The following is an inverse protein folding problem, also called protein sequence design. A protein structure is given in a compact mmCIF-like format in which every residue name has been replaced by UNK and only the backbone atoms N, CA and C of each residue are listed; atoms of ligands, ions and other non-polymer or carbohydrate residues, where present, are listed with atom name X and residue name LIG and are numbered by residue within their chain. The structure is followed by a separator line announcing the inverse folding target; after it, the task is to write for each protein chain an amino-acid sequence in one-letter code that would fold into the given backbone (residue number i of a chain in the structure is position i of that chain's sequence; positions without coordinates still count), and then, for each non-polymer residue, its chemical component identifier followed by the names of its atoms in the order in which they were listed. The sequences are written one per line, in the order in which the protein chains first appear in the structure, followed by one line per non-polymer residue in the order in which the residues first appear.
data_IF_795913403889
#
_entry.id   IF_795913403889
#
_cell.length_a   1.000
_cell.length_b   1.000
_cell.length_c   1.000
_cell.angle_alpha   90.00
_cell.angle_beta   90.00
_cell.angle_gamma   90.00
#
_symmetry.space_group_name_H-M   'P 1'
#
loop_
_entity.id
_entity.type
_entity.pdbx_description
1 polymer ?
#
# COMPACT_ATOMS: atom_id res chain seq x y z
N UNK A 1 -6.75 -18.80 15.68
CA UNK A 1 -6.40 -18.54 14.62
C UNK A 1 -6.05 -17.29 14.12
N UNK A 2 -4.55 -16.80 14.15
CA UNK A 2 -4.51 -15.54 14.22
C UNK A 2 -5.37 -14.16 12.97
N UNK A 3 -5.99 -13.56 13.91
CA UNK A 3 -6.68 -11.99 13.04
C UNK A 3 -6.31 -12.51 11.00
N UNK A 4 -7.56 -12.39 10.73
CA UNK A 4 -7.03 -13.22 9.37
C UNK A 4 -6.50 -11.59 8.51
N UNK A 5 -6.82 -10.77 8.81
CA UNK A 5 -5.99 -9.32 8.69
C UNK A 5 -4.39 -9.48 8.80
N UNK A 6 -4.17 -9.88 9.91
CA UNK A 6 -2.88 -10.40 10.24
C UNK A 6 -2.35 -11.18 8.77
N UNK A 7 -2.66 -11.96 8.98
CA UNK A 7 -1.95 -12.90 7.57
C UNK A 7 -1.71 -12.40 6.84
N UNK A 8 -2.94 -11.57 6.11
CA UNK A 8 -2.68 -10.65 5.05
C UNK A 8 -1.53 -9.38 4.95
N UNK A 9 -1.52 -9.20 5.86
CA UNK A 9 -0.58 -8.21 6.39
C UNK A 9 0.86 -8.70 6.24
N UNK A 10 1.05 -9.95 6.37
CA UNK A 10 2.97 -10.84 6.29
C UNK A 10 2.69 -10.93 4.92
N UNK A 11 1.51 -11.70 4.31
CA UNK A 11 1.58 -11.81 2.85
C UNK A 11 2.04 -10.71 1.95
N UNK A 12 1.02 -9.38 2.21
CA UNK A 12 1.56 -8.04 1.67
C UNK A 12 3.19 -7.73 1.68
N UNK A 13 3.84 -7.67 3.32
CA UNK A 13 4.59 -6.89 3.29
C UNK A 13 5.77 -8.19 2.74
N UNK A 14 5.68 -9.81 2.68
CA UNK A 14 6.37 -10.33 1.65
C UNK A 14 6.55 -9.95 0.26
N UNK A 15 5.25 -9.72 -0.27
CA UNK A 15 5.73 -9.26 -1.54
C UNK A 15 6.26 -8.31 -1.74
N UNK A 16 5.86 -7.13 -0.94
CA UNK A 16 6.38 -5.64 -1.21
C UNK A 16 8.17 -5.59 -0.50
N UNK A 17 8.31 -6.47 -0.03
CA UNK A 17 9.77 -6.32 0.51
C UNK A 17 11.08 -6.50 -0.61
N UNK A 18 10.88 -6.85 -1.35
CA UNK A 18 12.27 -7.07 -2.20
C UNK A 18 12.23 -5.86 -3.28
N UNK A 19 10.81 -5.55 -3.42
CA UNK A 19 10.90 -3.80 -4.12
C UNK A 19 11.05 -2.21 -3.43
N UNK A 20 10.54 -2.94 -1.94
CA UNK A 20 10.74 -1.61 -0.90
C UNK A 20 12.25 -1.37 -0.82
N UNK A 21 13.10 -3.11 -0.27
CA UNK A 21 14.44 -2.63 -0.16
C UNK A 21 15.17 -1.92 -1.23
N UNK A 22 14.38 -2.29 -2.51
CA UNK A 22 15.04 -2.00 -3.85
C UNK A 22 14.73 -0.28 -3.70
N UNK A 23 13.57 0.49 -3.95
CA UNK A 23 13.41 1.88 -3.59
C UNK A 23 14.01 2.25 -2.36
N UNK A 24 14.21 1.62 -1.21
CA UNK A 24 15.08 2.26 0.30
C UNK A 24 16.26 2.39 -0.03
N UNK A 25 17.26 1.50 -0.83
CA UNK A 25 18.09 1.73 -1.51
C UNK A 25 18.47 2.18 -2.59
N UNK A 26 17.73 2.79 -2.81
CA UNK A 26 17.81 3.75 -4.32
C UNK A 26 17.27 5.45 -3.23
N UNK A 27 16.84 5.63 -2.43
CA UNK A 27 16.71 6.78 -1.53
C UNK A 27 18.57 6.90 -1.01
N UNK A 28 18.60 5.94 -0.62
CA UNK A 28 19.84 6.15 0.27
C UNK A 28 21.21 6.30 -0.60
N UNK A 29 21.21 5.94 -2.13
CA UNK A 29 22.22 6.75 -3.23
C UNK A 29 21.53 8.02 -3.89
N UNK A 30 20.43 8.78 -2.95
CA UNK A 30 20.07 9.85 -3.24
C UNK A 30 19.26 10.18 -4.69
N UNK A 31 19.22 8.72 -5.19
CA UNK A 31 18.11 8.54 -6.24
C UNK A 31 16.17 8.47 -6.01
N UNK A 32 15.96 9.29 -5.94
CA UNK A 32 14.71 9.55 -4.99
C UNK A 32 13.34 9.49 -6.29
N UNK A 33 13.87 9.66 -7.65
CA UNK A 33 13.06 9.81 -8.58
C UNK A 33 12.57 8.39 -8.74
N UNK A 34 13.79 7.45 -8.90
CA UNK A 34 13.80 5.83 -9.09
C UNK A 34 13.26 5.39 -7.83
N UNK A 35 13.33 5.31 -6.80
CA UNK A 35 12.52 5.20 -5.77
C UNK A 35 11.32 5.52 -5.86
N UNK A 36 10.50 6.27 -6.48
CA UNK A 36 9.07 6.64 -6.61
C UNK A 36 8.92 5.91 -7.58
N UNK A 37 9.44 5.96 -8.88
CA UNK A 37 9.15 4.92 -10.11
C UNK A 37 8.71 3.46 -9.62
N UNK A 38 9.81 3.19 -8.71
CA UNK A 38 9.63 1.74 -7.82
C UNK A 38 8.32 1.38 -7.19
N UNK A 39 8.03 1.84 -6.51
CA UNK A 39 7.10 2.26 -5.76
C UNK A 39 5.94 2.29 -6.15
N UNK A 40 5.50 3.21 -7.01
CA UNK A 40 4.03 3.55 -7.95
C UNK A 40 3.99 2.32 -9.00
N UNK A 41 5.40 2.09 -9.33
CA UNK A 41 5.18 1.06 -10.27
C UNK A 41 4.80 -0.19 -9.51
N UNK A 42 4.87 -0.64 -8.54
CA UNK A 42 4.48 -1.68 -7.28
C UNK A 42 2.91 -1.56 -7.69
N UNK A 43 2.74 -0.23 -6.85
CA UNK A 43 1.81 0.18 -6.34
C UNK A 43 0.46 -0.02 -7.94
N UNK A 44 0.98 0.27 -8.67
CA UNK A 44 0.20 0.05 -9.92
C UNK A 44 0.20 -0.93 -10.41
N UNK A 45 0.56 -1.82 -10.38
CA UNK A 45 0.83 -3.18 -11.18
C UNK A 45 -0.05 -4.06 -9.96
N UNK A 46 -0.46 -3.82 -8.63
CA UNK A 46 -1.17 -4.18 -7.89
C UNK A 46 -2.58 -3.78 -8.41
N UNK A 47 -3.38 -2.72 -8.95
CA UNK A 47 -4.17 -1.98 -8.87
C UNK A 47 -5.06 -2.33 -10.13
N UNK A 48 -3.63 -2.16 -11.34
CA UNK A 48 -4.23 -2.65 -12.90
C UNK A 48 -4.02 -4.18 -13.13
N UNK A 49 -3.13 -4.98 -12.21
CA UNK A 49 -3.13 -6.27 -12.61
C UNK A 49 -3.71 -7.42 -11.31
N UNK A 50 -3.35 -6.67 -10.43
CA UNK A 50 -3.48 -8.78 -9.11
C UNK A 50 -4.63 -8.18 -8.75
N UNK A 51 -5.58 -6.79 -8.57
CA UNK A 51 -6.73 -7.25 -8.23
C UNK A 51 -7.72 -7.60 -9.58
N UNK A 52 -7.72 -6.88 -10.36
CA UNK A 52 -8.43 -7.59 -11.60
C UNK A 52 -8.50 -8.70 -11.71
N UNK A 53 -7.09 -9.50 -12.08
CA UNK A 53 -6.49 -10.78 -12.10
C UNK A 53 -7.13 -11.92 -10.96
N UNK A 54 -7.24 -11.02 -9.73
CA UNK A 54 -7.72 -12.15 -8.83
C UNK A 54 -9.50 -12.20 -8.76
N UNK A 55 -10.15 -11.01 -8.89
CA UNK A 55 -11.37 -10.66 -9.43
C UNK A 55 -12.10 -11.52 -10.59
N UNK A 56 -10.90 -11.81 -12.01
CA UNK A 56 -11.31 -12.66 -12.89
C UNK A 56 -11.01 -14.10 -12.27
N UNK A 57 -10.32 -14.73 -11.70
CA UNK A 57 -10.06 -16.18 -11.16
C UNK A 57 -11.54 -16.13 -10.38
N UNK A 58 -11.80 -15.43 -9.60
CA UNK A 58 -12.99 -15.87 -8.37
C UNK A 58 -14.27 -15.95 -9.26
N UNK A 59 -14.34 -14.83 -10.24
CA UNK A 59 -15.47 -15.18 -10.95
C UNK A 59 -15.43 -15.99 -11.93
N UNK A 60 -14.25 -16.89 -12.46
CA UNK A 60 -14.49 -18.12 -13.31
C UNK A 60 -14.75 -19.52 -12.74
N UNK A 61 -13.85 -19.09 -10.89
CA UNK A 61 -14.17 -20.14 -10.33
C UNK A 61 -15.47 -20.26 -9.31
N UNK A 62 -16.55 -19.17 -9.34
CA UNK A 62 -17.42 -19.25 -8.79
C UNK A 62 -17.46 -18.86 -7.49
N UNK A 63 -16.25 -18.23 -6.65
CA UNK A 63 -16.45 -17.25 -5.58
C UNK A 63 -16.30 -16.14 -5.31
N UNK A 64 -17.35 -15.79 -4.50
CA UNK A 64 -17.76 -14.48 -4.31
C UNK A 64 -16.69 -13.82 -3.61
N UNK A 65 -16.27 -12.98 -4.28
CA UNK A 65 -14.75 -11.51 -4.27
C UNK A 65 -16.18 -10.57 -3.09
N UNK A 66 -16.10 -10.39 -2.24
CA UNK A 66 -16.46 -8.96 -1.65
C UNK A 66 -15.14 -8.41 -1.57
N UNK A 67 -14.82 -6.86 -2.28
CA UNK A 67 -14.52 -5.75 -2.28
C UNK A 67 -14.51 -4.79 -0.93
N UNK A 68 -15.61 -5.07 0.11
CA UNK A 68 -16.02 -4.52 1.23
C UNK A 68 -14.82 -4.17 2.36
N UNK A 69 -14.33 -3.41 2.04
CA UNK A 69 -13.27 -3.25 3.49
C UNK A 69 -14.23 -2.72 4.23
N UNK A 70 -13.79 -2.82 5.67
CA UNK A 70 -14.15 -2.44 6.89
C UNK A 70 -14.28 -0.87 6.67
N UNK A 71 -15.35 -0.07 7.41
CA UNK A 71 -15.49 1.21 7.77
C UNK A 71 -13.77 1.82 7.86
N UNK A 72 -13.04 1.26 9.22
CA UNK A 72 -11.59 2.18 9.52
C UNK A 72 -10.90 1.80 8.42
N UNK A 73 -10.47 0.62 7.90
CA UNK A 73 -9.45 0.12 6.62
C UNK A 73 -10.18 1.25 5.21
N UNK A 74 -10.98 1.30 5.18
CA UNK A 74 -11.83 2.50 3.72
C UNK A 74 -11.05 3.59 4.23
N UNK A 75 -11.08 3.80 5.67
CA UNK A 75 -11.05 5.87 5.88
C UNK A 75 -9.07 5.54 5.49
N UNK A 76 -8.62 4.76 6.30
CA UNK A 76 -7.33 4.66 6.39
C UNK A 76 -6.63 4.56 4.63
N UNK A 77 -7.43 4.09 3.71
CA UNK A 77 -7.10 3.62 2.56
C UNK A 77 -7.13 4.99 1.70
N UNK A 78 -8.50 5.53 1.99
CA UNK A 78 -8.61 6.86 1.17
C UNK A 78 -7.94 7.79 2.03
N UNK A 79 -7.26 7.80 3.30
CA UNK A 79 -6.30 8.83 3.65
C UNK A 79 -5.08 9.12 3.08
N UNK A 80 -4.88 7.69 2.75
CA UNK A 80 -2.91 7.23 2.33
C UNK A 80 -3.72 7.54 0.76
N UNK A 81 -4.20 7.46 -0.12
CA UNK A 81 -4.14 8.10 -1.07
C UNK A 81 -4.60 9.71 -1.67
N UNK A 82 -5.22 10.41 -0.55
CA UNK A 82 -5.41 11.67 -0.25
C UNK A 82 -4.04 12.44 -0.15
N UNK A 83 -2.83 11.65 1.53
CA UNK A 83 -1.79 12.29 1.43
C UNK A 83 -0.67 12.20 0.86
N UNK A 84 -0.76 10.82 -0.66
CA UNK A 84 0.02 10.55 -1.51
C UNK A 84 0.03 11.67 -2.33
N UNK A 85 -0.98 11.96 -2.62
CA UNK A 85 -1.34 13.23 -3.57
C UNK A 85 -1.34 14.68 -3.41
N UNK A 86 -1.26 14.89 -2.03
CA UNK A 86 -1.45 16.26 -1.45
C UNK A 86 0.57 16.19 -1.23
N UNK A 87 1.13 14.89 -0.79
CA UNK A 87 2.62 14.74 -0.84
C UNK A 87 3.76 15.25 -1.95
N UNK A 88 2.94 14.80 -2.78
CA UNK A 88 3.48 14.43 -4.19
C UNK A 88 3.34 15.98 -5.28
N UNK A 89 2.41 16.38 -5.09
CA UNK A 89 1.83 16.98 -6.17
C UNK A 89 2.67 18.28 -6.21
N UNK A 90 3.30 18.81 -4.82
CA UNK A 90 4.31 19.67 -4.77
C UNK A 90 5.38 20.04 -5.18
N UNK A 91 6.23 18.49 -5.50
CA UNK A 91 7.29 18.18 -6.06
C UNK A 91 8.55 18.56 -5.30
N UNK A 92 8.06 19.25 -3.81
CA UNK A 92 8.88 18.92 -2.62
C UNK A 92 8.79 18.38 -1.25
N UNK A 93 9.49 17.10 -1.39
CA UNK A 93 9.85 16.64 0.41
C UNK A 93 9.84 17.36 1.41
N UNK A 94 9.00 17.32 2.19
CA UNK A 94 9.05 17.56 3.88
C UNK A 94 9.10 16.85 4.36
N UNK A 95 9.92 16.52 5.86
CA UNK A 95 9.96 15.58 6.93
C UNK A 95 8.46 15.81 7.69
N UNK A 96 7.79 16.52 7.51
CA UNK A 96 6.03 16.41 7.92
C UNK A 96 5.37 15.75 7.18
N UNK A 97 5.50 15.69 6.17
CA UNK A 97 4.60 14.64 5.57
C UNK A 97 5.16 13.45 5.10
N UNK A 98 6.41 13.34 5.53
CA UNK A 98 7.01 11.68 5.99
C UNK A 98 6.49 11.12 7.00
N UNK A 99 6.30 11.85 8.01
CA UNK A 99 5.79 12.42 9.65
C UNK A 99 4.14 11.39 9.56
N UNK A 100 3.13 12.44 8.47
CA UNK A 100 2.33 12.08 8.08
C UNK A 100 2.12 10.38 7.62
N UNK A 101 2.74 10.51 6.80
CA UNK A 101 2.75 9.14 5.98
C UNK A 101 2.98 7.92 7.26
N UNK A 102 3.88 7.72 8.26
CA UNK A 102 4.65 6.92 9.11
C UNK A 102 3.13 6.96 10.14
N UNK A 103 2.46 8.19 10.74
CA UNK A 103 1.47 7.97 11.71
C UNK A 103 0.40 7.59 10.59
N UNK A 104 -0.10 7.32 9.42
CA UNK A 104 -1.27 7.04 9.31
C UNK A 104 -0.75 5.06 8.84
N UNK A 105 0.29 5.04 8.62
CA UNK A 105 0.62 3.80 8.67
C UNK A 105 0.60 2.77 10.14
N UNK A 106 0.78 3.89 11.07
CA UNK A 106 0.81 3.36 12.55
C UNK A 106 -0.95 3.09 12.55
N UNK A 107 -1.96 4.11 11.85
CA UNK A 107 -3.26 3.91 12.63
C UNK A 107 -3.30 2.66 11.82
N UNK A 108 -3.28 2.23 10.46
CA UNK A 108 -3.52 0.88 9.41
C UNK A 108 -3.12 -0.51 10.53
N UNK A 109 -1.67 -0.06 11.45
CA UNK A 109 -1.44 -1.43 12.44
C UNK A 109 -2.92 -1.58 13.29
N UNK A 110 -2.97 -0.27 13.74
CA UNK A 110 -3.60 -0.55 14.83
C UNK A 110 -5.26 -0.85 14.35
N UNK A 111 -5.99 -0.62 13.13
CA UNK A 111 -7.08 -1.49 12.51
C UNK A 111 -6.80 -2.86 12.25
N UNK A 112 -5.81 -3.29 12.45
CA UNK A 112 -5.74 -4.94 11.96
C UNK A 112 -5.69 -5.40 13.33
N UNK A 113 -5.09 -4.75 14.75
CA UNK A 113 -5.36 -5.45 15.97
C UNK A 113 -6.13 -5.18 16.62
N UNK A 114 -7.48 -4.15 16.07
CA UNK A 114 -8.37 -3.97 16.52
C UNK A 114 -9.79 -4.64 16.39
#
# INVERSE_FOLDING_TARGET
MPPVAFTGFLVALLILSPEGLGALKAVLNNQVQRAMNLFFGSVLATISLTVPVVTLIAFLTGNELRFGLGAPEMVVMVASLLLCQISFSTGRTNVLNGAAHLALFAAYLMTIFA
#
